data_IF_820821242678
#
_entry.id   IF_820821242678
#
_cell.length_a   1.000
_cell.length_b   1.000
_cell.length_c   1.000
_cell.angle_alpha   90.00
_cell.angle_beta   90.00
_cell.angle_gamma   90.00
#
_symmetry.space_group_name_H-M   'P 1'
#
loop_
_entity.id
_entity.type
_entity.pdbx_description
1 polymer ?
#
# COMPACT_ATOMS: atom_id res chain seq x y z
N UNK A 1 -4.46 -19.39 3.82
CA UNK A 1 -5.68 -19.05 4.91
C UNK A 1 -6.78 -17.90 3.52
N UNK A 2 -7.97 -17.88 3.45
CA UNK A 2 -8.77 -17.17 2.60
C UNK A 2 -9.19 -16.06 2.72
N UNK A 3 -8.66 -15.44 4.12
CA UNK A 3 -8.51 -14.22 4.37
C UNK A 3 -6.91 -13.43 4.80
N UNK A 4 -6.97 -12.21 4.90
CA UNK A 4 -5.94 -11.92 5.36
C UNK A 4 -6.21 -10.71 6.41
N UNK A 5 -4.86 -10.38 7.42
CA UNK A 5 -4.78 -9.16 8.31
C UNK A 5 -5.45 -7.46 7.75
N UNK A 6 -5.66 -7.23 6.99
CA UNK A 6 -5.91 -6.01 6.37
C UNK A 6 -6.73 -5.36 6.61
N UNK A 7 -6.97 -3.94 6.79
CA UNK A 7 -7.46 -3.11 6.81
C UNK A 7 -7.69 -2.04 5.41
N UNK A 8 -8.82 -1.33 5.34
CA UNK A 8 -8.95 0.16 4.79
C UNK A 8 -9.22 0.85 5.21
N UNK A 9 -9.56 2.26 5.23
CA UNK A 9 -10.33 3.30 6.36
C UNK A 9 -10.69 4.21 4.78
N UNK A 10 -11.81 4.20 5.13
CA UNK A 10 -13.22 4.81 3.71
C UNK A 10 -13.53 6.50 4.40
N UNK A 11 -12.96 7.25 3.38
CA UNK A 11 -13.48 9.03 3.80
C UNK A 11 -15.22 8.64 3.39
N UNK A 12 -15.92 9.57 3.55
CA UNK A 12 -17.37 9.47 3.93
C UNK A 12 -17.35 10.54 2.24
N UNK A 13 -18.92 10.78 2.07
CA UNK A 13 -19.05 11.80 0.78
C UNK A 13 -18.69 11.19 -0.06
N UNK A 14 -18.59 10.19 -0.47
CA UNK A 14 -18.16 8.70 -1.73
C UNK A 14 -16.64 9.24 -2.06
N UNK A 15 -15.86 10.01 -0.82
CA UNK A 15 -14.28 10.15 -1.30
C UNK A 15 -13.40 8.27 -1.77
N UNK A 16 -13.72 7.53 -0.43
CA UNK A 16 -13.32 6.17 -0.61
C UNK A 16 -12.24 5.99 0.33
N UNK A 17 -11.50 4.74 -0.07
CA UNK A 17 -10.09 5.16 0.74
C UNK A 17 -8.78 5.99 0.43
N UNK A 18 -8.77 6.63 2.09
CA UNK A 18 -7.84 7.53 2.25
C UNK A 18 -6.57 6.84 3.05
N UNK A 19 -6.70 5.58 3.65
CA UNK A 19 -5.52 4.47 4.21
C UNK A 19 -5.74 3.14 3.68
N UNK A 20 -4.71 2.55 3.54
CA UNK A 20 -4.76 1.09 3.27
C UNK A 20 -3.75 0.28 4.05
N UNK A 21 -3.69 -0.77 4.90
CA UNK A 21 -2.78 -1.19 5.68
C UNK A 21 -3.17 -2.55 6.32
N UNK A 22 -2.03 -3.08 6.25
CA UNK A 22 -1.86 -5.06 7.32
C UNK A 22 -0.70 -4.93 8.23
N UNK A 23 -1.11 -6.15 8.81
CA UNK A 23 0.07 -6.71 9.38
C UNK A 23 0.87 -7.46 8.65
N UNK A 24 2.30 -7.85 8.83
CA UNK A 24 3.41 -8.59 7.59
C UNK A 24 3.28 -10.12 8.16
N UNK A 25 3.18 -10.77 7.08
CA UNK A 25 3.53 -12.18 7.51
C UNK A 25 5.17 -12.52 7.87
N UNK A 26 5.63 -12.95 8.89
CA UNK A 26 6.80 -13.14 9.75
C UNK A 26 7.12 -14.94 9.09
N UNK A 27 6.53 -15.27 8.23
CA UNK A 27 6.66 -16.80 8.41
C UNK A 27 7.71 -16.60 6.67
N UNK A 28 8.71 -16.81 6.68
CA UNK A 28 9.39 -16.81 5.13
C UNK A 28 8.91 -17.75 4.54
N UNK A 29 8.58 -18.90 4.62
CA UNK A 29 8.25 -19.88 3.85
C UNK A 29 6.60 -19.60 2.91
N UNK A 30 5.97 -18.70 3.86
CA UNK A 30 4.56 -18.32 3.24
C UNK A 30 5.18 -17.24 2.05
N UNK A 31 6.24 -16.15 2.35
CA UNK A 31 6.61 -15.37 1.61
C UNK A 31 7.02 -15.90 0.30
N UNK A 32 7.44 -16.79 0.27
CA UNK A 32 8.54 -17.21 -1.01
C UNK A 32 7.82 -18.14 -1.50
N UNK A 33 6.25 -18.86 -1.28
CA UNK A 33 5.78 -19.97 -1.41
C UNK A 33 4.93 -18.22 -2.52
N UNK A 34 4.84 -17.72 -1.71
CA UNK A 34 3.49 -16.54 -1.97
C UNK A 34 4.11 -15.73 -3.81
N UNK A 35 5.78 -15.42 -3.31
CA UNK A 35 6.26 -14.81 -4.43
C UNK A 35 6.30 -15.72 -5.50
N UNK A 36 6.18 -17.05 -5.07
CA UNK A 36 6.45 -17.98 -6.39
C UNK A 36 5.12 -17.96 -6.85
N UNK A 37 3.68 -17.96 -6.40
CA UNK A 37 2.76 -18.24 -6.93
C UNK A 37 2.57 -17.09 -7.93
N UNK A 38 3.42 -15.64 -7.39
CA UNK A 38 2.74 -14.86 -8.63
C UNK A 38 3.78 -14.46 -9.61
N UNK A 39 4.39 -15.69 -9.56
CA UNK A 39 5.39 -15.96 -10.57
C UNK A 39 7.31 -14.59 -10.73
N UNK A 40 7.13 -14.10 -9.31
CA UNK A 40 8.21 -13.20 -8.86
C UNK A 40 10.04 -13.78 -8.89
N UNK A 41 10.98 -12.86 -8.96
CA UNK A 41 11.89 -14.21 -8.43
C UNK A 41 12.37 -13.46 -7.47
N UNK A 42 12.46 -14.34 -6.68
CA UNK A 42 12.72 -14.50 -5.42
C UNK A 42 13.84 -13.56 -4.64
N UNK A 43 14.81 -13.70 -5.89
CA UNK A 43 16.33 -13.29 -5.29
C UNK A 43 16.27 -12.28 -5.56
N UNK A 44 15.79 -10.94 -6.26
CA UNK A 44 15.52 -9.95 -5.61
C UNK A 44 14.38 -9.36 -4.45
N UNK A 45 14.17 -10.20 -3.57
CA UNK A 45 13.31 -10.37 -2.34
C UNK A 45 14.54 -10.40 -1.11
N UNK A 46 15.46 -10.57 -1.93
CA UNK A 46 16.27 -11.76 -0.51
C UNK A 46 16.64 -10.78 0.90
N UNK A 47 16.90 -9.42 0.61
CA UNK A 47 16.93 -8.52 1.95
C UNK A 47 15.77 -8.27 2.63
N UNK A 48 14.59 -8.66 2.50
CA UNK A 48 13.08 -8.34 2.36
C UNK A 48 13.14 -9.72 3.50
N UNK A 49 13.61 -10.99 2.65
CA UNK A 49 13.49 -12.20 3.73
C UNK A 49 14.37 -12.25 4.59
N UNK A 50 15.31 -11.28 4.58
CA UNK A 50 16.29 -11.19 5.89
C UNK A 50 16.02 -10.50 7.27
N UNK A 51 14.86 -10.19 6.90
CA UNK A 51 13.68 -9.35 7.62
C UNK A 51 13.28 -10.33 9.17
N UNK A 52 13.00 -12.13 7.77
CA UNK A 52 12.58 -12.88 8.74
C UNK A 52 13.78 -13.96 9.62
N UNK A 53 14.27 -14.04 8.62
CA UNK A 53 16.05 -14.81 8.81
C UNK A 53 16.34 -14.01 10.33
N UNK A 54 16.78 -12.73 10.32
CA UNK A 54 17.27 -11.93 11.47
C UNK A 54 16.69 -11.41 12.31
N UNK A 55 15.54 -12.06 13.07
CA UNK A 55 15.37 -11.17 14.23
C UNK A 55 13.62 -11.04 14.01
N UNK A 56 12.97 -11.92 13.49
CA UNK A 56 11.12 -11.54 12.80
C UNK A 56 10.68 -11.25 14.04
N UNK A 57 9.41 -10.21 13.92
CA UNK A 57 9.08 -9.67 15.20
C UNK A 57 7.55 -9.30 14.58
N UNK A 58 6.38 -10.07 15.26
CA UNK A 58 4.64 -9.15 14.73
C UNK A 58 4.53 -7.89 14.47
N UNK A 59 4.68 -7.28 13.21
CA UNK A 59 4.71 -6.25 12.51
C UNK A 59 3.07 -5.70 11.77
N UNK A 60 3.04 -4.38 11.65
CA UNK A 60 2.23 -4.10 10.97
C UNK A 60 2.34 -2.37 10.62
N UNK A 61 2.01 -1.70 9.11
CA UNK A 61 2.07 -0.50 9.08
C UNK A 61 0.74 -0.45 7.87
N UNK A 62 0.65 1.04 7.47
CA UNK A 62 -0.59 1.25 6.37
C UNK A 62 0.40 2.52 5.80
N UNK A 63 -0.33 2.94 4.72
CA UNK A 63 0.36 4.13 3.64
C UNK A 63 -1.25 5.35 3.98
N UNK A 64 -0.79 6.29 4.09
CA UNK A 64 -1.89 7.70 3.62
C UNK A 64 -1.87 8.15 2.60
N UNK A 65 -3.22 8.04 1.76
CA UNK A 65 -3.25 8.96 0.70
C UNK A 65 -2.99 10.56 0.61
N UNK A 66 -2.27 10.72 1.03
CA UNK A 66 -2.18 12.88 1.36
C UNK A 66 -2.89 13.21 0.30
N UNK A 67 -3.11 13.42 -1.19
CA UNK A 67 -3.99 13.95 -2.11
C UNK A 67 -5.27 13.55 -1.84
N UNK A 68 -5.76 12.37 -1.56
CA UNK A 68 -7.37 11.91 -1.87
C UNK A 68 -7.49 12.74 -0.18
N UNK A 69 -6.60 12.33 1.12
CA UNK A 69 -7.29 13.14 2.16
C UNK A 69 -7.37 14.39 2.00
N UNK A 70 -6.98 15.19 0.96
CA UNK A 70 -6.66 16.85 0.76
C UNK A 70 -8.12 16.91 0.18
N UNK A 71 -8.50 16.29 -0.95
CA UNK A 71 -9.51 15.87 -1.77
C UNK A 71 -10.95 15.88 -0.82
N UNK A 72 -10.55 14.87 -0.16
CA UNK A 72 -11.79 14.98 1.12
C UNK A 72 -12.02 16.36 1.88
N UNK A 73 -10.98 16.49 2.62
CA UNK A 73 -11.04 17.41 3.53
C UNK A 73 -11.17 18.85 2.85
N UNK A 74 -10.91 19.17 1.76
CA UNK A 74 -10.91 20.57 0.57
C UNK A 74 -12.44 20.50 0.00
N UNK A 75 -12.70 18.85 0.15
CA UNK A 75 -14.20 19.26 -0.62
C UNK A 75 -14.13 19.15 -2.20
N UNK A 76 -12.91 18.66 -2.45
CA UNK A 76 -12.49 18.67 -3.75
C UNK A 76 -12.85 17.80 -4.81
N UNK A 77 -13.31 17.92 -6.23
CA UNK A 77 -14.24 17.32 -7.03
C UNK A 77 -13.22 16.49 -8.10
N UNK A 78 -11.68 16.97 -7.84
CA UNK A 78 -11.29 15.86 -8.45
C UNK A 78 -9.81 15.66 -7.86
N UNK A 79 -8.65 14.95 -7.29
CA UNK A 79 -7.52 14.58 -6.33
C UNK A 79 -6.73 15.40 -7.59
N UNK A 80 -6.41 15.92 -8.62
CA UNK A 80 -5.79 16.44 -9.28
C UNK A 80 -5.26 18.19 -8.56
N UNK A 81 -6.57 18.27 -7.70
CA UNK A 81 -6.49 19.82 -7.26
C UNK A 81 -6.01 19.73 -6.08
N UNK A 82 -5.48 18.79 -5.40
CA UNK A 82 -4.94 18.50 -4.11
C UNK A 82 -3.34 18.56 -4.16
N UNK A 83 -3.05 18.89 -5.48
CA UNK A 83 -1.29 19.04 -5.55
C UNK A 83 -0.78 20.13 -6.69
N UNK A 84 0.05 20.68 -6.53
CA UNK A 84 0.00 22.16 -7.48
C UNK A 84 0.42 21.78 -8.89
N UNK A 85 1.21 20.51 -8.86
CA UNK A 85 1.31 19.91 -10.69
C UNK A 85 1.09 18.42 -10.79
N UNK A 86 -0.10 18.36 -10.64
CA UNK A 86 -0.69 16.55 -11.12
C UNK A 86 0.03 16.07 -12.22
N UNK A 87 0.33 14.73 -11.49
CA UNK A 87 0.96 13.91 -12.95
C UNK A 87 -0.54 12.85 -13.20
N UNK A 88 -0.46 13.00 -14.45
CA UNK A 88 -1.13 11.65 -14.96
C UNK A 88 -1.21 10.84 -16.11
N UNK A 89 -1.40 9.72 -17.55
CA UNK A 89 -1.25 9.64 -18.18
C UNK A 89 -0.97 10.51 -19.31
N UNK A 90 -2.19 12.15 -19.23
CA UNK A 90 -2.48 12.78 -20.08
C UNK A 90 -1.21 13.87 -19.57
N UNK A 91 -0.71 14.18 -18.48
CA UNK A 91 -0.18 15.13 -18.12
C UNK A 91 1.15 15.06 -17.21
N UNK A 92 2.11 15.48 -17.86
CA UNK A 92 3.40 15.02 -17.59
C UNK A 92 4.31 16.02 -17.66
N UNK A 93 4.51 16.93 -18.44
CA UNK A 93 4.91 18.34 -17.88
C UNK A 93 4.13 19.45 -17.88
N UNK A 94 4.78 20.64 -16.81
CA UNK A 94 3.26 21.51 -15.89
C UNK A 94 2.71 20.81 -15.09
#
# INVERSE_FOLDING_TARGET
>A
PDEALCFDMLAPEGYGEIVGGSQRSTDINELIESLQKQGEDVEKYEWYLDLRRYGSVPHSGYGLGVERSLAWICKLDNIKDAIPFPRTITRKYP
#
